data_IF_053684861408
#
_entry.id   IF_053684861408
#
_cell.length_a   1.000
_cell.length_b   1.000
_cell.length_c   1.000
_cell.angle_alpha   90.00
_cell.angle_beta   90.00
_cell.angle_gamma   90.00
#
_symmetry.space_group_name_H-M   'P 1'
#
loop_
_entity.id
_entity.type
_entity.pdbx_description
1 polymer ?
#
# COMPACT_ATOMS: atom_id res chain seq x y z
N UNK A 1 19.77 0.57 -7.75
CA UNK A 1 18.58 0.59 -8.37
C UNK A 1 17.73 -0.79 -8.45
N UNK A 2 16.53 -0.68 -8.29
CA UNK A 2 15.18 -2.02 -8.48
C UNK A 2 14.90 -1.61 -9.73
N UNK A 3 15.54 -3.23 -10.57
CA UNK A 3 15.16 -3.69 -11.22
C UNK A 3 13.83 -5.05 -11.43
N UNK A 4 13.34 -5.10 -10.30
CA UNK A 4 12.46 -6.41 -10.05
C UNK A 4 11.57 -5.80 -8.71
N UNK A 5 10.31 -6.08 -9.34
CA UNK A 5 8.73 -6.32 -8.85
C UNK A 5 8.78 -7.06 -8.09
N UNK A 6 8.14 -7.25 -6.57
CA UNK A 6 7.73 -8.12 -6.25
C UNK A 6 6.30 -8.14 -5.92
N UNK A 7 5.73 -9.04 -5.97
CA UNK A 7 3.87 -9.66 -5.62
C UNK A 7 4.04 -10.38 -5.04
N UNK A 8 3.32 -10.07 -3.42
CA UNK A 8 3.14 -11.61 -2.44
C UNK A 8 1.37 -11.55 -2.87
N UNK A 9 1.18 -12.82 -3.11
CA UNK A 9 -0.24 -12.94 -3.04
C UNK A 9 -0.58 -14.58 -3.06
N UNK A 10 -1.98 -15.02 -2.35
CA UNK A 10 -1.99 -16.20 -2.37
C UNK A 10 -3.70 -16.34 -2.98
N UNK A 11 -4.23 -17.53 -2.94
CA UNK A 11 -5.03 -17.37 -4.02
C UNK A 11 -6.71 -16.67 -3.61
N UNK A 12 -6.80 -16.56 -2.33
CA UNK A 12 -7.50 -15.85 -2.06
C UNK A 12 -7.74 -14.15 -2.53
N UNK A 13 -6.45 -14.05 -3.12
CA UNK A 13 -6.64 -12.10 -3.68
C UNK A 13 -5.84 -12.56 -5.08
N UNK A 14 -6.38 -13.76 -5.35
CA UNK A 14 -6.35 -13.75 -7.27
C UNK A 14 -7.00 -13.10 -8.37
N UNK A 15 -8.16 -12.39 -8.25
CA UNK A 15 -8.51 -11.21 -8.48
C UNK A 15 -8.30 -10.02 -8.19
N UNK A 16 -7.77 -9.29 -7.26
CA UNK A 16 -6.88 -8.18 -6.77
C UNK A 16 -5.37 -8.48 -7.48
N UNK A 17 -4.64 -9.66 -7.74
CA UNK A 17 -3.62 -9.47 -8.25
C UNK A 17 -3.86 -9.48 -9.89
N UNK A 18 -4.52 -9.89 -10.79
CA UNK A 18 -4.76 -9.88 -11.99
C UNK A 18 -5.05 -8.52 -11.92
N UNK A 19 -5.62 -7.68 -11.39
CA UNK A 19 -6.06 -6.13 -11.79
C UNK A 19 -4.75 -5.39 -11.61
N UNK A 20 -3.88 -5.55 -10.74
CA UNK A 20 -3.03 -5.20 -10.76
C UNK A 20 -1.63 -5.56 -11.43
N UNK A 21 -1.96 -6.68 -12.03
CA UNK A 21 -0.62 -7.26 -12.95
C UNK A 21 -1.32 -6.37 -14.41
N UNK A 22 -2.29 -6.02 -14.35
CA UNK A 22 -2.89 -5.58 -15.56
C UNK A 22 -2.74 -3.92 -15.45
N UNK A 23 -2.86 -3.15 -13.98
CA UNK A 23 -2.54 -1.66 -13.98
C UNK A 23 -1.10 -1.36 -14.16
N UNK A 24 0.08 -2.39 -13.97
CA UNK A 24 0.94 -2.57 -14.35
C UNK A 24 1.39 -2.27 -16.12
N UNK A 25 0.91 -3.66 -16.70
CA UNK A 25 0.76 -3.64 -17.91
C UNK A 25 0.33 -2.29 -18.79
N UNK A 26 -0.68 -1.87 -17.83
CA UNK A 26 -1.12 -0.11 -18.61
C UNK A 26 -0.36 1.02 -18.93
N UNK A 27 0.34 0.50 -17.73
CA UNK A 27 1.36 2.57 -17.19
C UNK A 27 2.87 1.98 -18.30
N UNK A 28 3.17 0.73 -18.34
CA UNK A 28 4.60 0.35 -18.62
C UNK A 28 4.64 0.77 -20.25
N UNK A 29 5.23 2.07 -20.46
CA UNK A 29 5.71 2.84 -22.00
C UNK A 29 6.87 2.26 -22.41
N UNK A 30 6.79 0.92 -22.61
CA UNK A 30 8.29 0.28 -23.36
C UNK A 30 9.38 0.55 -23.10
N UNK A 31 9.63 0.49 -21.34
CA UNK A 31 11.18 0.82 -21.33
C UNK A 31 11.93 -0.81 -20.47
N UNK A 32 12.92 -0.29 -19.89
CA UNK A 32 13.97 -1.62 -19.82
C UNK A 32 13.22 -3.39 -19.86
N UNK A 33 13.64 -4.44 -19.76
CA UNK A 33 13.56 -5.50 -19.25
C UNK A 33 13.20 -5.45 -17.63
N UNK A 34 11.97 -5.42 -17.31
CA UNK A 34 11.46 -5.70 -15.89
C UNK A 34 11.02 -6.95 -15.46
N UNK A 35 11.37 -7.44 -14.88
CA UNK A 35 11.27 -9.02 -13.59
C UNK A 35 10.14 -8.54 -12.80
N UNK A 36 9.06 -9.54 -12.87
CA UNK A 36 8.20 -9.39 -11.71
C UNK A 36 8.49 -10.83 -11.14
N UNK A 37 8.11 -10.84 -9.74
CA UNK A 37 8.24 -11.84 -8.88
C UNK A 37 7.01 -12.24 -8.27
N UNK A 38 6.47 -12.84 -8.91
CA UNK A 38 4.81 -13.76 -8.04
C UNK A 38 5.54 -14.85 -6.75
N UNK A 39 5.56 -13.89 -5.93
CA UNK A 39 5.59 -14.70 -4.70
C UNK A 39 3.97 -15.50 -4.10
N UNK A 40 3.92 -17.09 -5.00
CA UNK A 40 2.79 -17.78 -4.96
C UNK A 40 2.75 -19.00 -4.11
N UNK A 41 2.08 -19.44 -2.95
CA UNK A 41 1.83 -20.43 -2.15
C UNK A 41 0.80 -21.29 -2.85
N UNK A 42 -0.68 -20.95 -3.18
CA UNK A 42 -1.33 -21.96 -3.02
C UNK A 42 -2.18 -22.00 -4.27
N UNK A 43 -2.03 -20.82 -5.52
CA UNK A 43 -2.52 -20.73 -6.64
C UNK A 43 -2.91 -21.72 -7.77
N UNK A 44 -3.89 -22.28 -7.83
CA UNK A 44 -3.62 -23.36 -8.95
C UNK A 44 -2.78 -23.55 -10.05
N UNK A 45 -2.08 -24.56 -10.32
CA UNK A 45 -0.96 -23.97 -11.31
C UNK A 45 -1.85 -23.80 -12.96
N UNK A 46 -2.71 -24.37 -13.20
CA UNK A 46 -3.10 -23.79 -14.56
C UNK A 46 -3.76 -22.46 -14.84
N UNK A 47 -3.93 -21.78 -13.38
CA UNK A 47 -4.13 -20.64 -13.59
C UNK A 47 -2.86 -19.45 -13.46
N UNK A 48 -1.69 -19.67 -12.65
CA UNK A 48 -0.15 -19.56 -13.00
C UNK A 48 0.11 -19.27 -14.26
N UNK A 49 -0.27 -20.60 -14.72
CA UNK A 49 0.59 -20.33 -16.16
C UNK A 49 -0.35 -19.82 -16.86
N UNK A 50 -1.54 -19.65 -17.08
CA UNK A 50 -2.17 -18.55 -17.92
C UNK A 50 -1.99 -17.36 -17.56
N UNK A 51 -1.71 -16.88 -16.71
CA UNK A 51 -1.07 -15.56 -16.70
C UNK A 51 0.27 -15.27 -17.43
N UNK A 52 1.26 -16.66 -16.55
CA UNK A 52 2.47 -16.52 -17.44
C UNK A 52 2.53 -16.11 -18.88
N UNK A 53 1.24 -16.96 -19.61
CA UNK A 53 1.55 -17.19 -21.03
C UNK A 53 1.14 -15.69 -21.35
N UNK A 54 -0.32 -14.87 -20.97
CA UNK A 54 -1.08 -13.90 -21.46
C UNK A 54 0.06 -12.70 -21.09
N UNK A 55 0.98 -12.72 -20.31
CA UNK A 55 1.90 -12.03 -19.84
C UNK A 55 3.35 -11.99 -20.80
N UNK A 56 3.95 -12.98 -21.14
CA UNK A 56 4.75 -13.26 -22.10
C UNK A 56 4.05 -13.18 -23.45
N UNK A 57 3.35 -13.29 -24.12
CA UNK A 57 2.26 -13.01 -25.20
C UNK A 57 2.41 -11.28 -25.39
N UNK A 58 1.97 -11.05 -24.36
CA UNK A 58 1.73 -9.14 -24.78
C UNK A 58 2.87 -8.40 -24.29
N UNK A 59 3.73 -9.08 -23.71
CA UNK A 59 4.89 -8.16 -22.84
C UNK A 59 6.20 -8.80 -23.26
N UNK A 60 6.70 -8.19 -24.74
CA UNK A 60 7.96 -8.72 -25.04
C UNK A 60 9.31 -7.95 -23.54
N UNK A 61 9.15 -7.04 -22.71
CA UNK A 61 10.25 -6.50 -22.05
C UNK A 61 9.91 -7.23 -21.00
N UNK A 62 8.74 -7.91 -20.63
CA UNK A 62 8.58 -7.99 -19.02
C UNK A 62 9.40 -9.87 -18.92
N UNK A 63 9.47 -9.83 -17.66
CA UNK A 63 9.15 -11.51 -17.16
C UNK A 63 9.06 -11.40 -15.80
N UNK A 64 7.89 -12.54 -16.04
CA UNK A 64 7.01 -12.85 -14.74
C UNK A 64 7.27 -14.10 -14.51
N UNK A 65 8.35 -14.43 -13.25
CA UNK A 65 8.61 -15.58 -12.51
C UNK A 65 7.74 -16.07 -10.99
N UNK A 66 7.77 -17.25 -10.90
CA UNK A 66 7.01 -17.41 -9.63
C UNK A 66 8.17 -18.00 -8.86
N UNK A 67 7.87 -17.20 -7.72
CA UNK A 67 8.48 -18.00 -6.12
C UNK A 67 7.57 -18.53 -5.56
N UNK A 68 8.37 -19.65 -5.17
CA UNK A 68 7.59 -20.25 -3.95
C UNK A 68 8.13 -20.73 -2.57
N UNK A 69 7.66 -20.34 -1.59
CA UNK A 69 7.88 -20.25 -0.23
C UNK A 69 8.62 -21.59 -0.02
N UNK A 70 9.21 -21.69 0.55
CA UNK A 70 9.77 -23.53 1.11
C UNK A 70 9.24 -23.82 2.33
N UNK A 71 9.40 -25.16 2.36
CA UNK A 71 8.59 -26.22 3.19
C UNK A 71 8.43 -25.67 4.78
N UNK A 72 10.05 -24.72 4.96
CA UNK A 72 10.53 -24.22 6.47
C UNK A 72 9.64 -22.99 6.45
N UNK A 73 9.15 -21.85 5.57
CA UNK A 73 8.80 -21.14 5.60
C UNK A 73 7.39 -21.19 5.44
N UNK A 74 6.58 -22.10 4.82
CA UNK A 74 5.53 -22.47 5.01
C UNK A 74 5.13 -23.17 6.73
N UNK A 75 5.59 -23.31 7.29
CA UNK A 75 5.41 -24.08 8.32
C UNK A 75 5.65 -22.57 9.74
N UNK A 76 6.32 -21.50 9.24
CA UNK A 76 6.34 -20.73 10.34
C UNK A 76 4.89 -19.69 10.17
N UNK A 77 4.64 -19.89 8.51
CA UNK A 77 3.24 -19.18 8.49
C UNK A 77 1.76 -19.64 8.86
N UNK A 78 2.02 -21.29 9.06
CA UNK A 78 1.25 -22.14 9.85
C UNK A 78 0.12 -22.24 10.74
N UNK A 79 1.70 -21.03 11.58
CA UNK A 79 1.05 -21.37 12.92
C UNK A 79 0.61 -19.38 13.30
N UNK A 80 0.13 -18.81 12.35
CA UNK A 80 -0.35 -17.11 12.05
C UNK A 80 -1.71 -17.48 12.44
N UNK A 81 -2.54 -16.98 13.71
CA UNK A 81 -3.74 -16.39 13.75
C UNK A 81 -4.19 -14.58 13.34
N UNK A 82 -4.24 -14.91 11.84
CA UNK A 82 -4.96 -13.46 11.56
C UNK A 82 -5.99 -12.82 12.21
N UNK A 83 -6.05 -11.80 12.85
CA UNK A 83 -7.09 -10.72 13.50
C UNK A 83 -7.74 -11.16 12.77
N UNK A 84 -8.33 -10.82 11.62
CA UNK A 84 -9.48 -10.57 10.36
C UNK A 84 -9.18 -12.06 9.10
N UNK A 85 -10.33 -12.32 8.89
CA UNK A 85 -10.39 -13.17 7.71
C UNK A 85 -10.58 -12.03 6.45
N UNK A 86 -10.38 -11.03 6.52
CA UNK A 86 -9.93 -9.94 5.31
C UNK A 86 -8.47 -10.18 5.28
N UNK A 87 -7.80 -10.23 5.99
CA UNK A 87 -5.49 -10.53 5.61
C UNK A 87 -5.92 -11.79 5.08
N UNK A 88 -4.32 -12.06 4.40
CA UNK A 88 -3.77 -13.15 3.99
C UNK A 88 -2.59 -13.34 4.58
N UNK A 89 -2.08 -14.58 4.31
CA UNK A 89 -0.91 -15.10 5.13
C UNK A 89 -0.16 -14.73 4.07
N UNK A 90 -0.18 -13.75 2.91
CA UNK A 90 1.08 -13.36 1.32
C UNK A 90 1.47 -12.37 2.13
N UNK A 91 0.80 -11.57 3.25
CA UNK A 91 1.51 -10.12 3.72
C UNK A 91 2.32 -10.81 4.01
N UNK A 92 2.87 -11.64 5.03
CA UNK A 92 3.91 -11.98 5.69
C UNK A 92 5.30 -12.69 4.44
N UNK A 93 4.84 -12.77 3.38
CA UNK A 93 5.68 -13.30 2.51
C UNK A 93 6.73 -12.44 2.19
N UNK A 94 6.75 -11.14 2.00
CA UNK A 94 8.10 -9.97 2.00
C UNK A 94 9.18 -10.18 3.29
N UNK A 95 8.95 -10.86 4.27
CA UNK A 95 9.94 -11.13 5.35
C UNK A 95 11.17 -12.20 4.76
N UNK A 96 10.46 -12.87 3.56
CA UNK A 96 11.62 -13.85 3.15
C UNK A 96 12.33 -13.76 1.76
N UNK A 97 12.00 -12.03 1.36
CA UNK A 97 12.69 -11.66 -0.08
C UNK A 97 13.83 -11.80 0.57
N UNK A 98 14.26 -11.35 1.01
CA UNK A 98 16.32 -11.38 1.15
C UNK A 98 16.44 -12.90 1.16
N UNK A 99 16.32 -14.28 1.59
CA UNK A 99 16.48 -15.26 1.26
C UNK A 99 16.14 -15.65 -0.10
N UNK A 100 14.78 -15.55 -0.65
CA UNK A 100 14.30 -15.95 -2.08
C UNK A 100 14.65 -15.66 -2.84
N UNK A 101 15.58 -13.99 -2.84
CA UNK A 101 16.10 -13.59 -4.33
C UNK A 101 17.70 -12.92 -3.36
N UNK A 102 18.38 -13.93 -3.39
CA UNK A 102 19.72 -13.57 -3.03
C UNK A 102 20.44 -12.94 -3.97
N UNK A 103 20.03 -12.96 -5.17
CA UNK A 103 20.44 -12.22 -6.70
C UNK A 103 19.83 -10.62 -6.30
N UNK A 104 18.97 -10.54 -6.25
CA UNK A 104 18.96 -9.14 -6.21
C UNK A 104 19.56 -8.32 -5.26
N UNK A 105 19.92 -7.18 -5.09
CA UNK A 105 19.89 -6.21 -4.37
C UNK A 105 18.83 -5.07 -3.66
N UNK A 106 18.16 -5.03 -4.68
CA UNK A 106 16.85 -4.43 -3.93
C UNK A 106 15.26 -4.80 -5.02
N UNK A 107 14.50 -4.60 -4.20
CA UNK A 107 13.59 -4.23 -5.26
C UNK A 107 12.16 -4.37 -5.21
N UNK A 108 10.99 -3.37 -5.49
CA UNK A 108 9.80 -2.99 -5.24
C UNK A 108 9.08 -3.74 -4.90
N UNK A 109 8.35 -3.69 -3.75
CA UNK A 109 7.70 -4.89 -3.35
C UNK A 109 6.20 -4.25 -3.32
N UNK A 110 5.27 -4.71 -4.07
CA UNK A 110 3.44 -4.42 -4.06
C UNK A 110 2.71 -4.81 -3.32
N UNK A 111 1.35 -4.60 -2.49
CA UNK A 111 0.28 -5.47 -2.00
C UNK A 111 -0.58 -5.63 -3.05
N UNK A 112 -1.15 -6.81 -3.20
CA UNK A 112 -2.11 -7.26 -4.91
C UNK A 112 -3.35 -5.91 -4.44
N UNK A 113 -4.07 -5.26 -3.56
CA UNK A 113 -4.63 -4.49 -3.60
C UNK A 113 -4.32 -2.92 -3.77
N UNK A 114 -3.11 -3.17 -4.67
CA UNK A 114 -2.40 -2.01 -5.55
C UNK A 114 -3.14 -1.64 -6.73
N UNK A 115 -3.29 -0.26 -7.01
CA UNK A 115 -3.25 -0.10 -8.93
C UNK A 115 -2.54 0.48 -8.75
N UNK A 116 -1.81 0.33 -10.37
CA UNK A 116 -0.62 1.63 -11.19
C UNK A 116 -1.26 2.26 -12.04
N UNK A 117 -0.79 3.24 -12.10
CA UNK A 117 -1.64 4.87 -12.58
C UNK A 117 -0.47 5.34 -14.07
N UNK A 118 0.49 5.47 -12.76
CA UNK A 118 1.82 6.02 -14.15
C UNK A 118 3.07 4.97 -14.45
N UNK A 119 4.29 5.44 -15.32
CA UNK A 119 5.06 4.71 -15.20
C UNK A 119 5.56 4.69 -13.87
N UNK A 120 6.47 3.28 -13.93
CA UNK A 120 7.23 3.01 -12.59
C UNK A 120 8.75 3.33 -12.28
N UNK A 121 9.08 3.94 -13.93
CA UNK A 121 10.80 4.40 -13.83
C UNK A 121 11.09 5.04 -13.02
N UNK A 122 10.40 6.10 -12.38
CA UNK A 122 10.99 6.58 -10.99
C UNK A 122 11.04 6.57 -9.80
N UNK A 123 10.11 4.92 -9.64
CA UNK A 123 10.00 4.18 -8.17
C UNK A 123 11.22 3.08 -8.28
N UNK A 124 11.15 2.46 -9.63
CA UNK A 124 11.95 1.58 -9.77
C UNK A 124 13.68 2.24 -10.10
N UNK A 125 14.22 3.18 -10.37
CA UNK A 125 15.45 4.08 -10.63
C UNK A 125 15.21 4.73 -8.91
N UNK A 126 14.17 4.76 -8.65
CA UNK A 126 14.71 5.63 -6.98
C UNK A 126 15.90 5.29 -6.10
N UNK A 127 16.90 6.38 -5.77
CA UNK A 127 18.10 6.52 -5.37
C UNK A 127 17.97 5.61 -3.59
N UNK A 128 18.68 4.59 -3.86
CA UNK A 128 18.64 3.75 -2.44
C UNK A 128 20.26 4.10 -1.80
N UNK A 129 20.13 4.49 -0.57
CA UNK A 129 20.96 4.56 0.65
C UNK A 129 21.58 3.40 1.39
N UNK A 130 22.69 2.57 0.98
CA UNK A 130 23.07 1.28 1.42
C UNK A 130 22.97 1.16 2.81
N UNK A 131 22.70 2.49 3.47
CA UNK A 131 22.83 2.13 5.43
C UNK A 131 21.19 2.00 5.54
N UNK A 132 20.30 2.37 4.62
CA UNK A 132 18.67 2.29 4.74
C UNK A 132 18.20 0.99 4.13
N UNK A 133 17.55 -0.09 4.92
CA UNK A 133 16.60 -1.23 4.76
C UNK A 133 15.37 -0.73 3.64
N UNK A 134 14.36 0.16 4.15
CA UNK A 134 13.25 0.14 3.57
C UNK A 134 13.20 1.62 2.95
N UNK A 135 12.58 1.90 1.81
CA UNK A 135 11.80 2.91 1.44
C UNK A 135 10.82 2.32 1.40
N UNK A 136 9.53 3.54 1.80
CA UNK A 136 7.86 3.40 2.00
C UNK A 136 7.55 5.07 2.11
N UNK A 137 6.02 4.94 1.31
CA UNK A 137 5.21 6.53 1.79
C UNK A 137 4.96 6.09 3.58
N UNK A 138 4.49 7.13 3.78
CA UNK A 138 3.93 7.42 5.27
C UNK A 138 2.53 6.77 4.83
N UNK A 139 2.45 6.07 6.68
CA UNK A 139 1.28 5.14 6.68
C UNK A 139 0.33 6.39 7.52
N UNK A 140 -0.18 7.19 6.36
CA UNK A 140 -1.23 8.30 6.92
C UNK A 140 -2.45 7.73 8.01
N UNK A 141 -2.57 6.39 7.62
CA UNK A 141 -4.16 5.87 8.19
C UNK A 141 -3.99 5.37 9.50
N UNK A 142 -2.90 4.39 9.45
CA UNK A 142 -2.26 3.96 10.91
C UNK A 142 -1.90 4.73 11.70
N UNK A 143 -1.14 5.85 11.66
CA UNK A 143 -0.26 7.30 12.24
C UNK A 143 -1.93 7.67 12.85
N UNK A 144 -2.95 8.12 12.19
CA UNK A 144 -3.75 8.79 12.51
C UNK A 144 -4.96 8.07 13.54
N UNK A 145 -5.19 6.54 13.16
CA UNK A 145 -5.53 5.68 13.34
C UNK A 145 -5.33 5.44 15.55
N UNK A 146 -3.76 5.49 15.53
CA UNK A 146 -3.33 5.71 16.89
C UNK A 146 -2.78 6.91 17.55
N UNK A 147 -3.61 7.86 17.02
CA UNK A 147 -3.48 9.29 17.95
C UNK A 147 -4.91 9.29 18.11
N UNK A 148 -5.77 8.89 17.58
CA UNK A 148 -7.42 9.07 18.36
C UNK A 148 -7.84 7.43 18.62
N UNK A 149 -6.53 6.63 18.66
CA UNK A 149 -7.00 5.84 19.87
C UNK A 149 -7.25 5.80 21.77
N UNK A 150 -8.26 6.19 21.57
CA UNK A 150 -8.51 5.83 23.41
C UNK A 150 -8.65 4.47 23.68
N UNK A 151 -8.00 4.56 25.17
CA UNK A 151 -7.39 3.69 25.67
C UNK A 151 -8.77 2.20 25.90
N UNK A 152 -9.70 2.32 25.75
CA UNK A 152 -10.76 2.05 25.73
C UNK A 152 -11.25 1.19 24.51
N UNK A 153 -10.56 1.54 23.72
CA UNK A 153 -11.12 0.68 22.44
C UNK A 153 -10.91 -0.89 22.75
N UNK A 154 -11.58 -1.48 21.73
CA UNK A 154 -11.48 -3.11 21.35
C UNK A 154 -10.31 -3.47 20.80
N UNK A 155 -9.14 -2.62 20.28
CA UNK A 155 -8.38 -2.85 19.32
C UNK A 155 -7.16 -3.16 20.35
N UNK A 156 -7.10 -4.51 21.26
CA UNK A 156 -5.93 -4.97 21.91
C UNK A 156 -4.03 -4.96 21.27
N UNK A 157 -4.45 -5.50 19.57
CA UNK A 157 -2.99 -5.33 19.37
C UNK A 157 -2.43 -3.81 18.97
N UNK A 158 -3.26 -3.03 18.55
CA UNK A 158 -3.29 -1.62 18.22
C UNK A 158 -2.50 -1.37 19.97
N UNK A 159 -3.67 -1.35 21.28
CA UNK A 159 -3.29 -0.84 21.95
C UNK A 159 -2.37 -1.07 22.56
N UNK A 160 -1.22 -2.22 22.29
CA UNK A 160 -0.07 -2.75 22.28
C UNK A 160 0.91 -2.24 21.69
N UNK A 161 0.64 -1.87 20.36
CA UNK A 161 1.50 -1.24 19.73
C UNK A 161 1.86 0.50 19.71
N UNK A 162 0.84 0.99 20.21
CA UNK A 162 0.92 1.96 20.72
C UNK A 162 1.48 2.15 22.40
N UNK A 163 1.34 1.34 22.89
CA UNK A 163 2.06 1.65 24.21
C UNK A 163 3.53 1.20 24.33
N UNK A 164 4.29 0.37 23.04
CA UNK A 164 5.30 0.12 22.66
C UNK A 164 6.28 1.37 22.31
N UNK A 165 4.90 2.12 21.11
CA UNK A 165 5.93 3.10 20.71
C UNK A 165 6.09 4.49 21.70
N UNK A 166 4.89 4.40 22.41
CA UNK A 166 4.99 5.08 23.58
C UNK A 166 6.23 5.42 24.58
N UNK A 167 5.99 4.50 25.12
CA UNK A 167 7.57 3.60 25.92
C UNK A 167 8.97 3.98 25.29
N UNK A 168 8.96 3.80 23.97
CA UNK A 168 10.39 4.30 23.27
C UNK A 168 10.32 5.33 22.80
N UNK A 169 9.41 6.63 22.59
CA UNK A 169 9.52 8.01 22.70
C UNK A 169 9.71 8.36 24.20
N UNK A 170 9.44 7.72 25.11
CA UNK A 170 10.11 8.24 26.30
C UNK A 170 11.11 7.70 26.68
N UNK A 171 11.83 6.66 26.11
CA UNK A 171 12.92 6.37 26.44
C UNK A 171 14.16 7.60 25.71
N UNK A 172 13.95 7.96 24.59
CA UNK A 172 14.49 8.87 23.57
C UNK A 172 14.51 10.14 24.16
N UNK A 173 12.99 10.24 24.68
CA UNK A 173 12.84 11.90 25.12
C UNK A 173 13.56 12.33 26.60
N UNK A 174 13.56 11.02 26.98
CA UNK A 174 14.46 11.36 28.56
C UNK A 174 16.52 11.25 28.28
N UNK A 175 16.84 10.46 26.90
CA UNK A 175 18.54 9.93 26.26
C UNK A 175 18.20 11.73 26.06
N UNK A 176 17.64 12.17 24.70
CA UNK A 176 17.75 13.42 23.98
C UNK A 176 18.37 14.21 25.02
N UNK A 177 17.23 14.68 26.50
CA UNK A 177 17.23 15.75 27.11
C UNK A 177 18.85 15.81 27.66
N UNK A 178 19.46 14.29 27.95
CA UNK A 178 20.88 13.70 28.40
C UNK A 178 22.09 14.56 27.40
N UNK A 179 21.99 13.79 26.52
CA UNK A 179 22.33 14.29 25.12
C UNK A 179 22.28 15.62 25.07
N UNK A 180 20.97 16.83 24.91
CA UNK A 180 21.16 17.76 25.01
C UNK A 180 21.94 18.45 25.60
N UNK A 181 22.42 18.61 27.15
CA UNK A 181 23.05 18.60 28.47
C UNK A 181 24.49 18.31 28.06
N UNK A 182 24.74 17.18 27.40
CA UNK A 182 26.37 16.83 26.56
C UNK A 182 26.69 17.40 25.08
N UNK A 183 25.51 17.80 24.52
CA UNK A 183 26.00 18.39 22.86
C UNK A 183 25.86 19.75 23.18
N UNK A 184 25.65 20.63 24.53
CA UNK A 184 25.73 22.02 24.59
C UNK A 184 27.20 21.89 25.02
N UNK A 185 27.87 21.12 25.44
CA UNK A 185 29.44 21.04 25.95
C UNK A 185 30.18 21.00 24.77
N UNK A 186 29.71 20.18 23.33
CA UNK A 186 30.53 19.80 22.19
C UNK A 186 29.97 20.06 21.14
N UNK A 187 29.12 20.89 20.99
CA UNK A 187 28.69 21.69 19.83
C UNK A 187 29.63 22.96 19.66
N UNK A 188 31.13 23.28 20.68
CA UNK A 188 31.50 24.21 19.80
C UNK A 188 32.63 23.99 18.85
N UNK A 189 32.55 22.77 18.85
CA UNK A 189 34.01 21.69 17.82
C UNK A 189 33.58 21.44 16.63
N UNK A 190 32.31 20.70 15.91
CA UNK A 190 32.21 20.84 14.85
C UNK A 190 31.24 21.03 13.92
N UNK A 191 31.41 21.32 12.87
CA UNK A 191 30.46 21.82 11.51
C UNK A 191 29.64 20.54 10.67
N UNK A 192 29.17 19.79 11.39
CA UNK A 192 28.85 18.84 10.57
C UNK A 192 26.88 18.98 10.85
N UNK A 193 26.36 19.26 9.72
CA UNK A 193 25.19 19.47 9.33
C UNK A 193 24.49 18.02 9.07
N UNK A 194 23.35 17.74 10.17
CA UNK A 194 22.32 16.25 10.24
C UNK A 194 21.32 16.60 8.35
N UNK A 195 21.61 16.04 8.03
CA UNK A 195 20.40 15.95 7.06
C UNK A 195 18.85 16.35 7.12
N UNK A 196 18.76 16.86 6.06
CA UNK A 196 16.96 17.67 7.03
C UNK A 196 16.40 16.24 7.01
N UNK A 197 15.45 16.53 8.07
CA UNK A 197 14.46 15.67 8.53
C UNK A 197 13.20 16.80 7.40
N UNK A 198 12.76 15.70 7.03
CA UNK A 198 10.99 16.75 6.10
C UNK A 198 10.17 16.34 7.31
N UNK A 199 9.90 17.79 7.10
CA UNK A 199 9.06 17.89 8.64
C UNK A 199 7.42 16.86 7.95
N UNK A 200 7.11 15.99 9.07
CA UNK A 200 5.77 15.72 9.58
C UNK A 200 5.59 16.19 11.24
N UNK A 201 4.45 16.22 11.03
CA UNK A 201 4.01 16.89 12.28
C UNK A 201 3.45 15.90 13.49
N UNK A 202 3.17 14.57 13.15
CA UNK A 202 2.38 14.06 13.43
C UNK A 202 2.93 12.81 14.66
N UNK A 203 2.44 12.69 15.71
CA UNK A 203 3.16 12.12 16.91
C UNK A 203 3.70 11.09 16.42
N UNK A 204 3.19 10.20 15.46
CA UNK A 204 3.64 8.70 15.05
C UNK A 204 4.00 8.82 13.42
N UNK A 205 5.51 9.00 13.45
CA UNK A 205 5.95 8.99 11.85
C UNK A 205 5.73 6.87 11.90
N UNK A 206 5.58 6.67 10.81
CA UNK A 206 4.42 5.51 10.56
C UNK A 206 4.81 5.62 9.10
N UNK A 207 5.39 3.95 8.27
CA UNK A 207 5.09 3.61 7.35
C UNK A 207 4.59 2.36 6.62
N UNK A 208 3.93 2.49 5.73
CA UNK A 208 2.50 1.79 5.27
C UNK A 208 3.86 0.28 4.33
N UNK A 209 3.68 -0.61 3.92
CA UNK A 209 3.96 -1.64 3.48
C UNK A 209 3.10 -2.31 2.48
N UNK A 210 2.29 -1.52 1.86
CA UNK A 210 1.40 -1.84 0.60
C UNK A 210 2.42 -1.40 -0.53
N UNK A 211 3.13 -1.18 -0.63
CA UNK A 211 4.41 -0.24 -1.49
C UNK A 211 5.44 -0.05 -1.05
N UNK A 212 6.88 -0.79 -0.98
CA UNK A 212 7.79 -0.72 -0.48
C UNK A 212 9.17 -1.17 -1.45
N UNK A 213 10.42 -0.41 -1.27
CA UNK A 213 11.66 -0.59 -1.80
C UNK A 213 12.27 -0.97 -0.60
N UNK A 214 12.59 -2.42 -1.00
CA UNK A 214 13.51 -3.07 -0.26
C UNK A 214 14.80 -3.41 -0.29
N UNK A 215 16.01 -2.80 0.59
CA UNK A 215 16.91 -3.38 0.12
C UNK A 215 17.49 -4.27 0.63
N UNK A 216 17.64 -5.45 -0.06
CA UNK A 216 17.48 -6.63 0.07
C UNK A 216 18.99 -7.06 0.64
N UNK A 217 20.18 -6.54 -0.31
CA UNK A 217 21.40 -6.41 0.09
C UNK A 217 22.02 -6.11 2.16
N UNK A 218 21.29 -4.98 2.03
CA UNK A 218 21.25 -4.34 3.54
C UNK A 218 20.85 -5.76 4.54
N UNK A 219 19.61 -6.38 4.39
CA UNK A 219 18.48 -7.35 5.14
C UNK A 219 19.65 -8.27 5.42
N UNK A 220 20.35 -8.89 3.80
CA UNK A 220 21.07 -10.02 4.42
C UNK A 220 22.54 -9.35 5.21
N UNK A 221 23.18 -8.69 5.22
CA UNK A 221 24.53 -8.42 5.55
C UNK A 221 24.11 -8.20 7.18
N UNK A 222 23.26 -7.24 7.10
CA UNK A 222 22.74 -7.17 8.76
C UNK A 222 21.94 -8.16 9.71
N UNK A 223 21.56 -9.30 8.72
CA UNK A 223 21.22 -10.48 9.51
C UNK A 223 19.87 -10.37 9.74
N UNK A 224 19.27 -8.97 9.32
CA UNK A 224 17.89 -8.76 9.43
C UNK A 224 16.73 -9.68 9.08
N UNK A 225 16.67 -10.74 8.46
CA UNK A 225 16.63 -11.81 7.83
C UNK A 225 15.93 -12.65 9.45
N UNK A 226 16.87 -13.18 9.97
CA UNK A 226 17.27 -13.94 11.49
C UNK A 226 16.08 -12.82 12.36
N UNK A 227 16.13 -11.88 12.54
CA UNK A 227 14.77 -10.79 13.40
C UNK A 227 13.54 -11.57 12.69
N UNK A 228 13.48 -11.16 11.72
CA UNK A 228 11.84 -11.69 10.94
C UNK A 228 11.73 -13.19 11.01
N UNK A 229 12.79 -14.76 11.25
CA UNK A 229 12.41 -15.16 11.54
C UNK A 229 12.14 -15.91 13.11
N UNK A 230 12.91 -15.15 13.80
CA UNK A 230 12.74 -15.20 15.52
C UNK A 230 11.07 -14.60 15.55
N UNK A 231 10.57 -13.47 14.98
CA UNK A 231 9.44 -13.12 15.28
C UNK A 231 7.93 -13.75 14.88
N UNK A 232 8.02 -14.48 13.59
CA UNK A 232 7.14 -15.36 13.53
C UNK A 232 7.40 -16.77 14.03
N UNK A 233 8.67 -16.85 14.67
CA UNK A 233 8.75 -18.32 15.64
C UNK A 233 8.01 -17.67 16.88
N UNK A 234 7.59 -16.71 17.49
CA UNK A 234 7.77 -15.93 18.79
C UNK A 234 6.19 -16.25 18.84
N UNK A 235 5.84 -15.90 20.53
CA UNK A 235 4.27 -15.81 20.75
C UNK A 235 3.85 -13.87 20.56
N UNK A 236 5.22 -13.26 19.83
CA UNK A 236 5.04 -11.88 19.47
C UNK A 236 3.61 -12.04 18.52
N UNK A 237 4.09 -12.76 17.37
CA UNK A 237 3.51 -12.84 16.10
C UNK A 237 1.69 -13.12 15.92
N UNK A 238 1.39 -14.02 17.51
CA UNK A 238 0.00 -14.07 18.10
C UNK A 238 -0.54 -12.72 18.90
N UNK A 239 0.67 -12.15 19.38
CA UNK A 239 -0.10 -11.14 19.64
C UNK A 239 -0.38 -9.19 19.33
N UNK A 240 0.55 -9.54 18.02
CA UNK A 240 0.94 -8.51 17.13
C UNK A 240 0.80 -8.67 15.60
N UNK A 241 -0.25 -9.76 15.35
CA UNK A 241 -0.36 -10.10 13.87
C UNK A 241 -0.54 -9.49 12.52
N UNK A 242 0.02 -8.15 12.90
CA UNK A 242 -0.08 -7.30 11.55
C UNK A 242 1.69 -7.00 10.79
N UNK A 243 2.09 -7.84 10.17
CA UNK A 243 3.43 -7.13 9.65
C UNK A 243 3.54 -6.20 9.57
N UNK A 244 3.40 -4.98 9.03
CA UNK A 244 2.46 -3.76 8.97
C UNK A 244 3.51 -3.21 10.42
N UNK A 245 3.18 -3.79 11.26
CA UNK A 245 3.19 -2.96 13.16
C UNK A 245 4.70 -3.55 12.98
N UNK A 246 4.60 -5.02 13.01
CA UNK A 246 6.14 -5.78 13.22
C UNK A 246 7.68 -4.69 11.96
N UNK A 247 7.32 -4.87 11.10
CA UNK A 247 8.22 -3.77 10.48
C UNK A 247 8.42 -2.15 10.87
N UNK A 248 6.98 -1.71 11.02
CA UNK A 248 7.06 -0.08 11.90
C UNK A 248 8.47 -0.17 13.31
N UNK A 249 7.99 -1.17 14.40
CA UNK A 249 8.72 -1.81 15.52
C UNK A 249 10.27 -1.93 14.54
N UNK A 250 10.55 -2.38 14.00
CA UNK A 250 11.49 -2.96 13.89
C UNK A 250 12.82 -2.40 12.91
N UNK A 251 11.87 -1.80 11.97
CA UNK A 251 12.67 -0.29 11.41
C UNK A 251 12.46 0.87 12.05
N UNK A 252 12.21 0.64 12.78
CA UNK A 252 11.80 2.36 12.92
C UNK A 252 12.59 3.82 12.70
N UNK A 253 13.92 3.32 12.68
CA UNK A 253 15.13 4.32 12.87
C UNK A 253 15.74 3.54 11.16
N UNK A 254 15.23 2.29 10.56
CA UNK A 254 15.94 2.15 9.22
C UNK A 254 15.05 2.12 8.23
N UNK A 255 14.55 3.31 7.87
CA UNK A 255 13.05 3.75 6.72
C UNK A 255 13.74 5.25 6.53
N UNK A 256 13.33 5.37 5.40
CA UNK A 256 12.97 6.79 4.58
C UNK A 256 11.77 6.51 3.75
N UNK A 257 11.13 7.74 3.84
CA UNK A 257 10.24 8.09 3.10
C UNK A 257 10.11 8.39 1.87
N UNK A 258 9.11 7.42 1.33
CA UNK A 258 9.20 7.87 -0.57
C UNK A 258 7.70 9.21 -0.57
N UNK A 259 8.00 9.77 -1.58
CA UNK A 259 6.45 10.66 -2.11
C UNK A 259 5.23 10.04 -2.01
N UNK A 260 4.32 10.65 -1.43
CA UNK A 260 2.82 9.84 -1.29
C UNK A 260 1.82 9.69 -2.46
N UNK A 261 2.48 9.89 -3.85
CA UNK A 261 2.08 10.13 -4.81
C UNK A 261 2.39 8.28 -5.41
N UNK A 262 3.19 7.78 -4.65
CA UNK A 262 3.48 6.19 -4.72
C UNK A 262 2.52 5.09 -3.63
N UNK A 263 1.80 5.79 -3.07
CA UNK A 263 0.85 4.87 -2.18
C UNK A 263 -0.32 6.11 -1.89
N UNK A 264 -1.27 6.08 -2.83
CA UNK A 264 -2.20 6.57 -2.16
C UNK A 264 -3.04 5.87 -1.59
N UNK A 265 -3.55 6.02 -0.11
CA UNK A 265 -4.09 5.55 0.58
C UNK A 265 -5.82 6.10 0.77
N UNK A 266 -6.65 4.83 0.01
CA UNK A 266 -7.99 5.21 -0.88
C UNK A 266 -8.70 5.69 0.75
N UNK A 267 -8.71 4.58 1.99
CA UNK A 267 -9.43 4.57 3.01
C UNK A 267 -9.04 5.79 4.15
N UNK A 268 -7.44 6.33 3.70
CA UNK A 268 -7.55 7.95 4.68
C UNK A 268 -8.20 8.89 3.61
N UNK A 269 -7.66 9.01 2.74
CA UNK A 269 -8.41 10.09 1.82
C UNK A 269 -9.75 10.18 2.12
N UNK A 270 -10.70 8.97 1.56
CA UNK A 270 -12.12 9.11 2.42
C UNK A 270 -12.31 9.08 3.83
N UNK A 271 -11.86 8.99 4.96
CA UNK A 271 -12.22 9.65 5.89
C UNK A 271 -11.54 11.36 5.71
N UNK A 272 -10.57 11.44 5.40
CA UNK A 272 -10.39 12.68 5.35
C UNK A 272 -11.45 13.59 4.12
N UNK A 273 -11.93 13.45 3.05
CA UNK A 273 -13.21 13.62 2.38
C UNK A 273 -14.64 14.12 3.47
N UNK A 274 -14.68 12.60 3.91
CA UNK A 274 -16.31 12.56 4.96
C UNK A 274 -16.21 13.48 6.07
N UNK A 275 -15.15 13.48 6.52
CA UNK A 275 -14.65 14.97 7.49
C UNK A 275 -15.34 16.88 7.12
N UNK A 276 -14.38 16.50 5.93
CA UNK A 276 -14.45 18.03 5.11
C UNK A 276 -16.23 17.82 5.18
N UNK A 277 -16.73 16.59 4.59
CA UNK A 277 -17.86 17.11 4.32
C UNK A 277 -19.44 17.63 5.80
N UNK A 278 -18.96 16.52 6.60
CA UNK A 278 -19.71 17.23 8.23
C UNK A 278 -19.11 18.46 8.71
N UNK A 279 -18.02 18.87 7.70
CA UNK A 279 -17.72 20.42 8.44
C UNK A 279 -18.33 21.41 7.52
N UNK A 280 -19.35 20.91 6.93
CA UNK A 280 -19.82 21.69 5.43
C UNK A 280 -18.96 22.03 4.15
N UNK A 281 -17.95 21.73 4.09
CA UNK A 281 -16.85 21.86 2.94
C UNK A 281 -17.70 21.03 1.94
N UNK A 282 -18.09 21.67 0.84
CA UNK A 282 -18.67 21.10 -0.37
C UNK A 282 -17.33 20.75 -0.99
N UNK A 283 -16.65 19.92 -1.25
CA UNK A 283 -15.80 19.42 -2.32
C UNK A 283 -16.33 19.70 -3.62
N UNK A 284 -15.67 20.23 -4.65
CA UNK A 284 -16.05 20.24 -5.99
C UNK A 284 -14.91 19.62 -6.73
N UNK A 285 -13.18 19.48 -6.67
CA UNK A 285 -12.80 18.87 -7.01
C UNK A 285 -11.52 18.42 -6.62
N UNK A 286 -10.81 17.63 -7.22
CA UNK A 286 -9.32 17.23 -6.43
C UNK A 286 -8.21 18.42 -6.00
N UNK A 287 -8.12 19.48 -6.80
CA UNK A 287 -7.14 20.11 -6.78
C UNK A 287 -7.68 21.13 -5.47
N UNK A 288 -9.20 21.23 -4.81
CA UNK A 288 -9.50 21.48 -4.09
C UNK A 288 -8.78 21.00 -2.63
N UNK A 289 -8.40 19.21 -3.03
CA UNK A 289 -7.98 18.91 -1.98
C UNK A 289 -6.21 19.12 -1.64
N UNK A 290 -5.76 19.54 -2.85
CA UNK A 290 -4.45 19.74 -3.43
C UNK A 290 -3.21 20.44 -2.25
N UNK A 291 -3.70 21.35 -1.25
CA UNK A 291 -2.84 21.52 -0.06
C UNK A 291 -1.89 21.09 0.57
N UNK A 292 -2.13 19.64 0.67
CA UNK A 292 -1.63 18.56 1.24
C UNK A 292 -0.66 17.95 0.10
N UNK A 293 0.07 17.24 0.10
CA UNK A 293 0.80 16.47 -0.81
C UNK A 293 0.53 15.16 -1.10
N UNK A 294 -0.17 14.47 -0.12
CA UNK A 294 -1.01 13.37 -0.10
C UNK A 294 -1.94 13.94 -1.07
N UNK A 295 -2.57 14.17 -1.63
CA UNK A 295 -3.90 14.81 -2.79
C UNK A 295 -3.02 15.29 -4.04
N UNK A 296 -1.96 14.85 -4.22
CA UNK A 296 -1.23 15.00 -5.39
C UNK A 296 -1.78 13.63 -6.26
N UNK A 297 -1.78 14.17 -7.78
CA UNK A 297 -2.33 12.78 -8.78
C UNK A 297 -1.39 11.61 -8.49
N UNK A 298 -2.30 10.63 -8.34
CA UNK A 298 -1.33 9.22 -7.40
C UNK A 298 -0.32 9.06 -8.72
N UNK A 299 0.63 8.07 -8.56
CA UNK A 299 1.08 7.09 -9.65
C UNK A 299 0.82 5.49 -9.16
N UNK A 300 0.39 5.26 -7.71
CA UNK A 300 -0.05 4.32 -7.33
C UNK A 300 -0.96 4.68 -5.85
N UNK A 301 -2.12 3.86 -6.16
CA UNK A 301 -3.12 3.60 -4.89
C UNK A 301 -3.25 2.49 -4.52
N UNK A 302 -3.01 2.68 -3.70
CA UNK A 302 -4.06 1.44 -2.45
C UNK A 302 -5.17 1.47 -1.45
N UNK A 303 -6.00 0.13 -2.04
CA UNK A 303 -7.33 0.49 -1.48
C UNK A 303 -6.54 -0.27 -0.12
N UNK A 304 -6.41 0.65 0.89
CA UNK A 304 -5.84 0.70 2.15
C UNK A 304 -7.43 -0.09 2.67
N UNK A 305 -6.83 -0.64 4.22
CA UNK A 305 -8.22 -0.73 4.95
C UNK A 305 -8.95 -2.45 4.94
N UNK A 306 -10.20 -2.27 5.68
CA UNK A 306 -10.64 -3.55 5.62
C UNK A 306 -11.86 -3.79 3.92
N UNK A 307 -12.22 -2.43 3.60
CA UNK A 307 -13.15 -2.54 2.07
C UNK A 307 -12.00 -2.54 1.16
N UNK A 308 -12.35 -3.52 0.26
CA UNK A 308 -11.60 -3.54 -0.97
C UNK A 308 -12.42 -3.18 -2.07
N UNK A 309 -12.42 -3.16 -3.37
CA UNK A 309 -13.41 -2.49 -4.11
C UNK A 309 -13.94 -3.29 -4.81
N UNK A 310 -13.51 -5.18 -4.44
CA UNK A 310 -14.79 -6.61 -5.33
C UNK A 310 -15.46 -6.92 -3.40
N UNK A 311 -15.18 -5.86 -2.74
CA UNK A 311 -15.83 -6.77 -1.13
C UNK A 311 -16.82 -5.73 -0.36
N UNK A 312 -16.87 -4.38 -1.18
CA UNK A 312 -17.83 -3.17 -0.97
C UNK A 312 -18.61 -2.93 -1.99
N UNK A 313 -19.52 -2.13 -1.77
CA UNK A 313 -20.10 -1.61 -2.70
C UNK A 313 -19.96 0.09 -1.76
N UNK A 314 -19.29 0.07 -0.86
CA UNK A 314 -18.61 2.19 -0.33
C UNK A 314 -17.95 2.50 -1.49
N UNK A 315 -18.90 4.12 -1.03
CA UNK A 315 -18.30 5.22 -2.14
C UNK A 315 -16.76 4.90 -2.28
N UNK A 316 -15.75 4.87 -3.03
CA UNK A 316 -13.98 4.84 -2.63
C UNK A 316 -13.49 5.25 -3.53
N UNK A 317 -12.64 6.24 -3.90
CA UNK A 317 -11.64 6.52 -5.27
C UNK A 317 -11.04 5.84 -6.01
N UNK A 318 -11.01 5.52 -7.12
CA UNK A 318 -10.30 4.58 -8.03
C UNK A 318 -11.28 2.98 -8.18
N UNK A 319 -12.33 2.95 -7.38
CA UNK A 319 -12.86 1.77 -7.27
C UNK A 319 -14.07 1.34 -8.77
N UNK A 320 -14.44 2.22 -9.66
CA UNK A 320 -14.44 2.43 -10.69
C UNK A 320 -13.61 1.54 -11.86
N UNK A 321 -12.45 2.29 -11.54
CA UNK A 321 -11.58 2.37 -12.49
C UNK A 321 -10.84 0.45 -12.19
N UNK A 322 -10.95 0.15 -10.70
CA UNK A 322 -10.41 -1.18 -10.64
C UNK A 322 -11.53 -2.24 -10.89
N UNK A 323 -12.94 -2.07 -11.23
CA UNK A 323 -14.03 -2.81 -11.87
C UNK A 323 -13.98 -2.72 -13.20
N UNK A 324 -13.28 -1.57 -13.96
CA UNK A 324 -13.42 -1.86 -15.24
C UNK A 324 -12.26 -3.03 -15.82
N UNK A 325 -11.32 -2.76 -15.10
CA UNK A 325 -9.86 -3.51 -15.31
C UNK A 325 -10.18 -5.23 -14.85
N UNK A 326 -11.04 -5.14 -13.91
CA UNK A 326 -11.95 -6.15 -13.25
C UNK A 326 -12.41 -7.01 -14.38
N UNK A 327 -13.25 -6.68 -14.88
CA UNK A 327 -14.11 -7.10 -16.15
C UNK A 327 -13.54 -7.11 -17.14
N UNK A 328 -12.65 -6.59 -17.92
CA UNK A 328 -12.34 -6.50 -19.11
C UNK A 328 -11.02 -7.40 -19.16
N UNK A 329 -11.07 -8.12 -19.96
CA UNK A 329 -9.65 -9.40 -20.31
C UNK A 329 -8.31 -8.96 -20.50
N UNK A 330 -7.42 -9.27 -20.28
CA UNK A 330 -6.16 -8.95 -20.26
C UNK A 330 -5.96 -8.79 -22.32
N UNK A 331 -6.36 -9.60 -22.93
CA UNK A 331 -5.77 -9.82 -24.49
C UNK A 331 -6.85 -8.54 -24.78
N UNK A 332 -8.15 -8.10 -24.57
CA UNK A 332 -8.97 -7.11 -24.84
C UNK A 332 -7.97 -5.13 -24.60
N UNK A 333 -7.77 -5.34 -23.34
CA UNK A 333 -7.08 -4.71 -23.11
C UNK A 333 -5.82 -4.31 -23.86
N UNK A 334 -4.92 -5.32 -24.36
CA UNK A 334 -3.92 -5.17 -24.67
C UNK A 334 -4.16 -5.13 -26.49
N UNK A 335 -5.13 -5.44 -26.82
CA UNK A 335 -5.83 -4.89 -28.23
C UNK A 335 -6.01 -3.60 -28.70
N UNK A 336 -6.73 -3.25 -27.39
CA UNK A 336 -7.02 -1.95 -27.36
C UNK A 336 -6.24 -0.79 -26.77
N UNK A 337 -5.12 -1.25 -26.32
CA UNK A 337 -3.43 -0.28 -25.78
C UNK A 337 -4.20 0.89 -26.44
N UNK A 338 -4.03 1.20 -28.38
CA UNK A 338 -4.21 2.59 -28.66
C UNK A 338 -5.35 2.98 -28.64
N UNK A 339 -6.49 2.38 -28.04
CA UNK A 339 -7.74 3.12 -27.78
C UNK A 339 -7.61 3.37 -25.68
N UNK A 340 -6.61 2.46 -25.17
CA UNK A 340 -7.02 2.72 -23.75
C UNK A 340 -5.77 3.51 -23.08
N UNK A 341 -5.69 4.45 -23.62
CA UNK A 341 -4.31 5.65 -23.26
C UNK A 341 -4.85 5.82 -22.00
N UNK A 342 -3.96 5.06 -20.86
CA UNK A 342 -3.99 4.95 -19.65
C UNK A 342 -4.04 7.06 -18.70
N UNK A 343 -3.46 7.18 -19.35
CA UNK A 343 -3.15 8.75 -19.30
C UNK A 343 -4.07 9.65 -20.06
N UNK A 344 -4.90 9.44 -21.20
CA UNK A 344 -6.23 10.07 -21.75
C UNK A 344 -6.90 9.61 -20.80
N UNK A 345 -7.57 8.68 -20.47
CA UNK A 345 -8.78 7.72 -19.56
C UNK A 345 -8.02 8.39 -18.39
N UNK A 346 -7.59 8.58 -17.24
CA UNK A 346 -7.19 9.45 -16.02
C UNK A 346 -7.00 11.00 -16.03
N UNK A 347 -6.98 11.60 -17.70
CA UNK A 347 -7.11 12.77 -17.72
C UNK A 347 -8.94 12.85 -18.12
N UNK A 348 -9.73 12.11 -18.73
CA UNK A 348 -10.73 12.65 -19.33
C UNK A 348 -11.91 12.42 -18.11
N UNK A 349 -11.45 11.52 -17.28
CA UNK A 349 -11.93 11.50 -15.88
C UNK A 349 -12.22 13.00 -14.88
N UNK A 350 -12.43 13.83 -14.80
CA UNK A 350 -12.35 14.76 -13.43
C UNK A 350 -12.55 14.26 -12.34
N UNK A 351 -12.24 14.23 -11.31
CA UNK A 351 -11.89 13.58 -9.84
C UNK A 351 -13.31 13.35 -9.23
N UNK A 352 -14.11 14.52 -9.82
CA UNK A 352 -15.60 14.30 -9.42
C UNK A 352 -16.33 13.00 -10.04
N UNK A 353 -16.00 12.10 -10.93
CA UNK A 353 -16.42 10.82 -11.83
C UNK A 353 -15.15 9.94 -11.03
N UNK A 354 -13.95 10.40 -10.45
CA UNK A 354 -13.63 9.32 -9.40
C UNK A 354 -13.87 8.64 -8.10
N UNK A 355 -14.74 9.86 -7.78
CA UNK A 355 -15.60 9.54 -6.52
C UNK A 355 -17.51 9.53 -6.62
N UNK A 356 -18.16 9.93 -7.74
CA UNK A 356 -19.27 9.59 -7.54
C UNK A 356 -20.14 8.75 -8.57
N UNK A 357 -19.56 7.63 -8.85
CA UNK A 357 -20.57 6.64 -10.04
C UNK A 357 -20.63 5.34 -9.57
N UNK A 358 -22.21 5.20 -9.49
CA UNK A 358 -22.56 3.92 -9.10
C UNK A 358 -22.09 2.59 -10.04
N UNK A 359 -22.75 1.81 -9.99
CA UNK A 359 -22.12 1.11 -10.79
C UNK A 359 -22.97 0.34 -11.97
N UNK A 360 -23.83 1.57 -12.36
CA UNK A 360 -24.47 2.13 -13.34
C UNK A 360 -24.14 3.07 -14.32
N UNK A 361 -22.88 4.19 -13.68
CA UNK A 361 -22.64 5.17 -14.29
C UNK A 361 -23.69 6.47 -13.96
N UNK A 362 -24.20 6.82 -12.99
CA UNK A 362 -25.02 7.43 -13.51
C UNK A 362 -24.42 8.83 -11.83
N UNK A 363 -24.60 9.86 -11.99
CA UNK A 363 -24.61 10.79 -10.88
C UNK A 363 -25.15 10.31 -10.50
N UNK A 364 -25.07 10.34 -8.67
CA UNK A 364 -26.19 10.13 -7.41
C UNK A 364 -26.44 11.20 -6.91
N UNK A 365 -27.25 12.16 -7.65
CA UNK A 365 -27.76 13.31 -6.75
C UNK A 365 -28.35 13.11 -5.48
N UNK A 366 -28.38 13.53 -4.72
CA UNK A 366 -28.73 13.30 -3.17
C UNK A 366 -30.40 12.59 -3.47
N UNK A 367 -30.71 11.79 -2.67
CA UNK A 367 -31.71 10.71 -2.10
C UNK A 367 -32.75 11.42 -1.34
N UNK A 368 -31.71 12.27 -0.64
CA UNK A 368 -32.52 13.10 0.38
C UNK A 368 -33.40 14.18 -0.08
N UNK A 369 -33.77 14.14 -1.57
CA UNK A 369 -34.59 15.17 -2.01
C UNK A 369 -35.93 14.60 -2.62
N UNK A 370 -36.13 13.22 -2.17
CA UNK A 370 -37.37 12.60 -2.68
C UNK A 370 -38.60 12.94 -1.41
N UNK A 371 -39.08 14.17 -1.30
CA UNK A 371 -40.14 14.17 -1.01
C UNK A 371 -41.15 13.05 -1.00
N UNK A 372 -42.02 12.84 -0.02
CA UNK A 372 -43.08 11.43 -0.20
C UNK A 372 -44.29 12.07 -0.61
N UNK A 373 -44.64 12.45 -1.90
CA UNK A 373 -45.78 13.25 -2.71
C UNK A 373 -46.17 11.56 -2.99
N UNK A 374 -47.39 11.00 -1.86
CA UNK A 374 -47.94 9.95 -1.90
C UNK A 374 -49.67 10.93 -2.79
N UNK A 375 -49.52 10.82 -4.39
CA UNK A 375 -50.48 11.06 -4.67
C UNK A 375 -51.75 9.79 -4.73
N UNK A 376 -52.44 9.83 -4.19
CA UNK A 376 -53.86 8.69 -3.89
C UNK A 376 -54.30 8.96 -5.67
N UNK A 377 -53.85 7.90 -6.80
CA UNK A 377 -54.63 7.34 -7.53
C UNK A 377 -55.94 6.79 -7.09
N UNK A 378 -57.51 7.30 -6.76
CA UNK A 378 -58.23 6.41 -7.12
C UNK A 378 -58.55 5.41 -8.13
N UNK A 379 -58.33 4.27 -8.64
CA UNK A 379 -58.99 3.78 -9.09
C UNK A 379 -60.87 3.46 -9.14
N UNK A 380 -61.51 3.67 -9.76
CA UNK A 380 -62.54 3.77 -10.03
C UNK A 380 -62.86 2.40 -11.10
N UNK A 381 -63.63 1.43 -10.18
CA UNK A 381 -64.20 0.27 -11.13
C UNK A 381 -65.89 0.45 -10.90
#
# INVERSE_FOLDING_TARGET
MARSIVISADYKVSQYLEVLLKSIFLSENNRADLTIYLLNYDYPRDLIVHYLKQCQLHLKHCKLKVLTPSKGHKRLLQNLNLVSDTYSKSLYYKLFLAELLPEEESVVSFDPYTLVLQDLGELLDYPIDPNVSIYACRDHLLSRELENLCVSSNSYYLNKFKAKLDQEMVFWRQNDVLNEQSLVIQAQETKATPAKATTYNGKYDLFSTEVMILNLKKIREEKIFYKYLAYLSSNEVVTTPHVNIFLNLLHRYDWQALPDKFNYQVDYINKEVFMLEQAGYKLRTYQELASKLSYNLPSIVSFTGVYKPLNSNKKMPFRRLFIELYNESISELLLNRNVFNSKEFINKFTYIHLLRLDDQGWYQHDLSQIHPYVEQVQITH
#
